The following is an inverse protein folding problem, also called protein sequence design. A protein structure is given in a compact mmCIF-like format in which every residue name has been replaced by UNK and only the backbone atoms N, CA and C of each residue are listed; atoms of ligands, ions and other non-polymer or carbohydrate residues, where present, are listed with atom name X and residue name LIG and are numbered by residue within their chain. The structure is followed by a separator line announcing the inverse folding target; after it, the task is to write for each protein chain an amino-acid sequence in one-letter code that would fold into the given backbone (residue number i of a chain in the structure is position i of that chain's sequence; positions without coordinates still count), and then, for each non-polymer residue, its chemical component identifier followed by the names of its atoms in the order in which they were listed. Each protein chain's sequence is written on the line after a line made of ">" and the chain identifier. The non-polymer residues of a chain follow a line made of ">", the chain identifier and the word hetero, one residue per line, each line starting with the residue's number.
data_IF_674060776076
#
_entry.id   IF_674060776076
#
_cell.length_a   1.000
_cell.length_b   1.000
_cell.length_c   1.000
_cell.angle_alpha   90.00
_cell.angle_beta   90.00
_cell.angle_gamma   90.00
#
_symmetry.space_group_name_H-M   'P 1'
#
loop_
_entity.id
_entity.type
_entity.pdbx_description
1 polymer ?
#
# COMPACT_ATOMS: atom_id res chain seq x y z
N UNK A 1 -15.24 54.53 11.86
CA UNK A 1 -15.81 53.59 10.54
C UNK A 1 -14.44 52.69 10.47
N UNK A 2 -14.83 51.59 10.92
CA UNK A 2 -14.10 50.38 11.08
C UNK A 2 -14.09 49.71 9.67
N UNK A 3 -12.84 49.91 9.14
CA UNK A 3 -12.36 49.36 7.61
C UNK A 3 -12.99 47.66 7.91
N UNK A 4 -13.53 46.88 7.59
CA UNK A 4 -13.10 45.84 7.50
C UNK A 4 -12.84 45.41 6.34
N UNK A 5 -11.57 44.79 6.07
CA UNK A 5 -10.78 43.70 5.01
C UNK A 5 -11.79 42.57 4.35
N UNK A 6 -12.09 42.97 3.57
CA UNK A 6 -12.99 42.04 2.72
C UNK A 6 -12.51 40.52 2.67
N UNK A 7 -12.89 39.75 3.39
CA UNK A 7 -12.98 38.03 3.67
C UNK A 7 -12.47 37.49 2.50
N UNK A 8 -11.33 37.25 2.08
CA UNK A 8 -11.28 36.85 0.27
C UNK A 8 -11.40 34.81 0.43
N UNK A 9 -12.16 34.27 0.04
CA UNK A 9 -11.96 32.85 -0.04
C UNK A 9 -11.55 32.11 -0.43
N UNK A 10 -10.31 33.15 -0.79
CA UNK A 10 -9.21 32.06 -1.79
C UNK A 10 -8.21 32.25 -0.84
N UNK A 11 -7.55 32.38 0.11
CA UNK A 11 -6.42 32.36 0.68
C UNK A 11 -5.80 31.21 -0.04
N UNK A 12 -4.70 31.33 -0.77
CA UNK A 12 -4.12 30.99 -1.16
C UNK A 12 -2.80 29.89 -0.15
N UNK A 13 -3.13 29.77 1.26
CA UNK A 13 -2.62 29.31 2.27
C UNK A 13 -3.37 28.35 2.93
N UNK A 14 -4.25 27.77 2.51
CA UNK A 14 -5.04 27.04 3.17
C UNK A 14 -4.67 25.39 3.08
N UNK A 15 -3.76 25.37 3.43
CA UNK A 15 -3.07 23.91 3.60
C UNK A 15 -4.34 22.79 4.17
N UNK A 16 -4.91 22.09 2.81
CA UNK A 16 -5.95 21.18 2.82
C UNK A 16 -5.55 19.96 3.91
N UNK A 17 -4.15 19.79 4.49
CA UNK A 17 -3.92 19.44 5.22
C UNK A 17 -4.31 18.77 6.85
N UNK A 18 -4.80 17.07 6.81
CA UNK A 18 -6.14 16.96 7.96
C UNK A 18 -5.19 17.62 9.30
N UNK A 19 -5.75 17.72 10.49
CA UNK A 19 -5.39 17.89 11.63
C UNK A 19 -5.53 16.84 12.35
N UNK A 20 -4.34 16.08 12.12
CA UNK A 20 -4.24 14.58 12.77
C UNK A 20 -2.30 14.53 13.09
N UNK A 21 -2.27 13.82 14.39
CA UNK A 21 -0.45 14.03 14.41
C UNK A 21 0.38 13.54 13.39
N UNK A 22 0.12 12.19 11.94
CA UNK A 22 1.00 12.01 11.52
C UNK A 22 -0.45 11.74 10.26
N UNK A 23 0.18 11.58 8.47
CA UNK A 23 -0.25 11.26 7.83
C UNK A 23 0.93 10.23 7.04
N UNK A 24 0.16 9.01 6.75
CA UNK A 24 0.68 7.57 5.84
C UNK A 24 0.14 7.86 4.56
N UNK A 25 0.98 8.39 3.78
CA UNK A 25 0.96 8.23 2.13
C UNK A 25 1.17 6.92 1.41
N UNK A 26 0.01 6.49 0.70
CA UNK A 26 0.74 5.08 0.19
C UNK A 26 0.60 5.13 -1.47
N UNK A 27 1.23 4.34 -2.01
CA UNK A 27 1.15 4.38 -3.49
C UNK A 27 1.35 2.31 -3.39
N UNK A 28 0.22 1.88 -4.09
CA UNK A 28 0.29 0.52 -4.44
C UNK A 28 0.31 0.06 -5.46
N UNK A 29 0.86 -0.91 -5.99
CA UNK A 29 0.70 -1.58 -7.85
C UNK A 29 0.15 -1.56 -8.06
N UNK A 30 -1.04 -2.71 -7.23
CA UNK A 30 -2.68 -3.13 -7.35
C UNK A 30 -4.07 -1.77 -7.30
N UNK A 31 -4.80 -1.79 -8.43
CA UNK A 31 -5.38 -0.55 -8.21
C UNK A 31 -6.77 -1.14 -7.34
N UNK A 32 -6.96 -2.01 -6.70
CA UNK A 32 -8.06 -2.68 -6.27
C UNK A 32 -8.17 -3.48 -4.90
N UNK A 33 -7.45 -4.63 -5.15
CA UNK A 33 -7.33 -5.40 -3.50
C UNK A 33 -6.53 -4.41 -2.52
N UNK A 34 -5.36 -4.19 -2.46
CA UNK A 34 -4.55 -3.40 -1.55
C UNK A 34 -5.62 -1.86 -1.41
N UNK A 35 -6.09 -1.28 -2.21
CA UNK A 35 -6.68 -0.14 -2.65
C UNK A 35 -7.71 -0.92 -1.27
N UNK A 36 -8.62 -1.41 -1.89
CA UNK A 36 -9.95 -1.87 -1.48
C UNK A 36 -9.44 -2.20 0.69
N UNK A 37 -8.48 -2.96 0.77
CA UNK A 37 -7.72 -3.12 2.29
C UNK A 37 -7.28 -2.06 3.02
N UNK A 38 -6.77 -0.74 2.40
CA UNK A 38 -6.28 0.34 3.07
C UNK A 38 -7.25 1.46 3.12
N UNK A 39 -8.11 1.45 1.98
CA UNK A 39 -9.06 2.10 2.16
C UNK A 39 -10.39 1.69 2.99
N UNK A 40 -10.47 0.87 3.12
CA UNK A 40 -12.19 0.44 3.85
C UNK A 40 -12.00 -0.49 4.45
N UNK A 41 -10.93 -1.71 4.97
CA UNK A 41 -10.91 -2.64 5.80
C UNK A 41 -9.67 -2.14 7.20
N UNK A 42 -8.61 -1.06 6.62
CA UNK A 42 -8.22 -0.62 7.69
C UNK A 42 -8.85 0.66 8.31
N UNK A 43 -9.48 1.25 7.73
CA UNK A 43 -10.39 2.60 8.41
C UNK A 43 -11.50 2.19 9.14
N UNK A 44 -11.67 1.17 8.92
CA UNK A 44 -13.28 0.49 9.48
C UNK A 44 -12.92 -0.40 10.95
N UNK A 45 -11.53 -1.10 11.02
CA UNK A 45 -10.93 -1.97 12.16
C UNK A 45 -10.10 -0.94 13.20
N UNK A 46 -9.58 0.18 12.49
CA UNK A 46 -9.04 1.25 13.80
C UNK A 46 -10.16 2.65 13.35
N UNK A 47 -11.14 2.82 13.48
CA UNK A 47 -12.13 3.68 13.50
C UNK A 47 -11.14 4.89 14.51
N UNK A 48 -10.94 4.44 15.64
CA UNK A 48 -10.64 5.36 16.88
C UNK A 48 -9.24 6.11 16.61
N UNK A 49 -8.33 5.83 15.59
CA UNK A 49 -7.19 6.50 15.47
C UNK A 49 -7.08 7.31 14.09
N UNK A 50 -8.51 7.60 13.81
CA UNK A 50 -8.76 8.80 12.37
C UNK A 50 -8.24 9.96 12.89
N UNK A 51 -8.16 10.33 14.13
CA UNK A 51 -7.42 11.47 15.00
C UNK A 51 -6.12 11.93 14.59
N UNK A 52 -5.67 10.87 14.97
CA UNK A 52 -4.28 10.18 14.90
C UNK A 52 -3.28 9.98 14.20
N UNK A 53 -4.08 9.67 13.08
CA UNK A 53 -3.25 8.97 11.63
C UNK A 53 -4.10 8.85 10.71
N UNK A 54 -3.74 9.15 9.54
CA UNK A 54 -4.89 8.82 8.62
C UNK A 54 -3.68 8.43 7.31
N UNK A 55 -4.27 7.87 6.64
CA UNK A 55 -3.76 6.89 4.85
C UNK A 55 -4.71 7.45 4.18
N UNK A 56 -3.72 7.73 3.27
CA UNK A 56 -3.96 8.91 1.84
C UNK A 56 -3.41 7.89 0.83
N UNK A 57 -4.34 7.10 -0.19
CA UNK A 57 -3.93 6.73 -1.09
C UNK A 57 -3.91 7.96 -2.19
N UNK A 58 -2.32 7.65 -2.59
CA UNK A 58 -1.92 8.29 -3.67
C UNK A 58 -2.22 8.64 -5.06
N UNK A 59 -2.77 7.21 -5.38
CA UNK A 59 -3.26 7.20 -6.49
C UNK A 59 -5.03 7.97 -6.85
N UNK A 60 -5.92 7.99 -5.82
CA UNK A 60 -6.85 8.37 -5.38
C UNK A 60 -6.52 10.05 -5.92
N UNK A 61 -5.83 10.66 -4.87
CA UNK A 61 -5.02 11.99 -5.40
C UNK A 61 -4.56 12.69 -6.05
N UNK A 62 -4.22 11.81 -6.94
CA UNK A 62 -3.71 11.67 -8.36
C UNK A 62 -5.51 12.11 -9.16
N UNK A 63 -5.61 10.58 -9.03
CA UNK A 63 -6.98 10.92 -9.88
C UNK A 63 -8.11 12.02 -10.04
N UNK A 64 -8.21 12.39 -8.56
CA UNK A 64 -9.39 13.34 -8.33
C UNK A 64 -8.99 14.43 -9.21
N UNK A 65 -8.32 15.08 -9.76
CA UNK A 65 -7.53 16.64 -10.60
C UNK A 65 -7.64 16.41 -11.59
N UNK A 66 -7.71 15.40 -12.24
CA UNK A 66 -7.44 15.40 -13.53
C UNK A 66 -7.69 14.25 -14.46
N UNK A 67 -8.94 14.11 -14.63
CA UNK A 67 -9.47 12.81 -15.42
C UNK A 67 -9.82 13.47 -16.91
N UNK A 68 -10.10 14.96 -16.92
CA UNK A 68 -10.55 15.56 -17.99
C UNK A 68 -9.25 16.05 -18.76
N UNK A 69 -8.00 16.29 -18.30
CA UNK A 69 -6.90 17.09 -19.34
C UNK A 69 -5.53 15.83 -19.34
N UNK A 70 -5.69 14.33 -19.23
CA UNK A 70 -4.61 13.57 -18.95
C UNK A 70 -4.32 13.44 -20.91
N UNK A 71 -2.80 13.54 -21.21
CA UNK A 71 -2.28 13.08 -22.21
C UNK A 71 -2.67 11.11 -22.23
N UNK A 72 -2.56 10.40 -23.41
CA UNK A 72 -2.61 9.23 -23.59
C UNK A 72 -1.20 8.27 -22.44
N UNK A 73 -0.33 8.96 -22.36
CA UNK A 73 0.92 8.55 -22.28
C UNK A 73 1.15 8.77 -20.65
N UNK A 74 0.40 9.96 -20.09
CA UNK A 74 0.41 9.85 -18.58
C UNK A 74 -1.00 9.03 -18.09
N UNK A 75 -1.67 8.27 -18.98
CA UNK A 75 -2.56 7.62 -18.58
C UNK A 75 -1.34 5.99 -18.36
N UNK A 76 -1.34 5.78 -19.23
CA UNK A 76 -0.21 4.68 -19.52
C UNK A 76 0.73 4.42 -18.09
N UNK A 77 1.26 6.01 -17.86
CA UNK A 77 2.18 5.71 -16.67
C UNK A 77 1.45 5.61 -14.90
N UNK A 78 0.52 6.02 -15.10
CA UNK A 78 -0.50 5.78 -14.15
C UNK A 78 -1.14 4.17 -14.21
N UNK A 79 -1.06 3.79 -14.96
CA UNK A 79 -1.76 2.27 -14.89
C UNK A 79 -0.83 1.13 -14.91
N UNK A 80 0.40 1.99 -15.43
CA UNK A 80 1.66 1.03 -14.88
C UNK A 80 1.93 0.76 -13.43
N UNK A 81 2.05 -0.85 -13.30
CA UNK A 81 2.63 -1.38 -11.91
C UNK A 81 3.96 -1.91 -11.67
N UNK A 82 4.38 -1.74 -12.60
CA UNK A 82 6.48 -1.86 -12.57
C UNK A 82 6.70 -0.65 -11.51
N UNK A 83 7.94 -1.67 -10.73
CA UNK A 83 8.23 -0.48 -9.32
C UNK A 83 8.70 0.41 -9.51
N UNK A 84 9.68 0.92 -10.56
CA UNK A 84 10.09 2.17 -11.07
C UNK A 84 9.27 3.18 -11.37
N UNK A 85 7.72 3.24 -11.63
CA UNK A 85 6.40 3.89 -11.88
C UNK A 85 5.93 4.07 -10.57
N UNK A 86 5.91 3.75 -9.25
CA UNK A 86 5.30 3.68 -8.14
C UNK A 86 6.70 4.53 -7.62
N UNK A 87 7.61 4.46 -7.65
CA UNK A 87 8.17 5.52 -7.13
C UNK A 87 8.50 6.80 -8.24
N UNK A 88 8.19 7.03 -8.99
CA UNK A 88 8.06 7.87 -9.99
C UNK A 88 6.69 8.46 -9.74
N UNK A 89 5.35 8.07 -9.13
CA UNK A 89 3.93 7.99 -8.78
C UNK A 89 4.28 8.75 -7.51
N UNK A 90 5.51 8.12 -6.68
CA UNK A 90 5.24 9.51 -5.47
C UNK A 90 6.26 10.28 -5.59
N UNK A 91 7.37 10.78 -6.46
CA UNK A 91 7.42 11.39 -6.40
C UNK A 91 6.74 12.83 -7.01
N UNK A 92 6.11 12.67 -7.94
CA UNK A 92 5.65 13.11 -8.37
C UNK A 92 4.06 13.83 -7.32
N UNK A 93 3.42 13.12 -6.89
CA UNK A 93 2.54 13.10 -5.69
C UNK A 93 2.94 14.36 -4.74
N UNK A 94 4.37 13.92 -4.07
CA UNK A 94 5.39 14.68 -3.04
C UNK A 94 5.51 16.51 -3.80
N UNK A 95 6.12 16.30 -5.01
CA UNK A 95 6.38 17.56 -6.04
C UNK A 95 5.23 18.16 -5.74
N UNK A 96 3.67 17.56 -6.19
CA UNK A 96 2.77 18.51 -6.41
C UNK A 96 1.98 18.69 -5.29
N UNK A 97 2.01 18.37 -4.28
CA UNK A 97 1.03 18.18 -3.18
C UNK A 97 1.95 19.51 -2.12
N UNK A 98 3.72 19.46 -2.35
CA UNK A 98 4.26 19.90 -1.31
C UNK A 98 3.82 21.23 -0.85
N UNK A 99 2.84 22.39 -1.23
CA UNK A 99 2.12 23.32 -0.85
C UNK A 99 0.63 22.87 0.04
N UNK A 100 0.10 21.90 -0.75
CA UNK A 100 -1.11 21.39 0.21
C UNK A 100 -0.84 20.81 1.43
N UNK A 101 0.45 19.78 1.56
CA UNK A 101 0.30 18.92 2.86
C UNK A 101 1.90 19.42 3.16
N UNK A 102 2.65 20.40 3.04
CA UNK A 102 3.65 21.51 3.82
C UNK A 102 4.66 19.91 4.36
N UNK A 103 5.12 19.15 3.55
CA UNK A 103 5.99 17.71 3.90
C UNK A 103 7.12 17.98 4.33
N UNK A 104 7.87 19.26 3.75
CA UNK A 104 9.06 19.75 4.72
C UNK A 104 8.82 20.34 5.96
N UNK A 105 7.69 20.32 6.97
CA UNK A 105 7.49 20.35 8.00
C UNK A 105 6.88 19.08 8.98
N UNK A 106 6.28 18.30 7.78
CA UNK A 106 6.00 17.44 8.71
C UNK A 106 7.12 15.80 8.67
N UNK A 107 7.86 16.12 9.20
CA UNK A 107 9.00 14.30 9.17
C UNK A 107 8.12 13.47 9.65
N UNK A 108 7.36 13.67 10.56
CA UNK A 108 6.52 12.18 10.95
C UNK A 108 6.01 11.84 9.81
N UNK A 109 5.82 11.87 9.06
CA UNK A 109 5.06 11.89 7.88
C UNK A 109 5.38 10.63 7.40
N UNK A 110 5.07 9.65 6.43
CA UNK A 110 5.14 7.88 6.00
C UNK A 110 4.94 7.98 4.54
N UNK A 111 5.79 7.73 3.72
CA UNK A 111 5.63 7.59 2.29
C UNK A 111 6.07 6.03 1.98
N UNK A 112 4.97 5.28 1.71
CA UNK A 112 4.62 3.79 1.47
C UNK A 112 4.47 3.60 0.04
N UNK A 113 5.48 2.42 -0.16
CA UNK A 113 4.82 1.84 -1.96
C UNK A 113 4.76 0.47 -1.77
N UNK A 114 3.52 -0.11 -1.59
CA UNK A 114 2.86 -1.65 -1.54
C UNK A 114 3.91 -2.10 -2.88
N UNK A 115 3.63 -3.52 -3.02
CA UNK A 115 4.35 -3.74 -4.06
C UNK A 115 4.40 -5.55 -4.05
N UNK A 116 4.29 -6.32 -5.14
CA UNK A 116 4.67 -7.11 -5.21
C UNK A 116 5.52 -7.84 -5.84
N UNK A 117 6.38 -8.85 -5.24
CA UNK A 117 7.53 -9.64 -6.16
C UNK A 117 7.14 -10.58 -7.59
N UNK A 118 5.73 -10.89 -7.44
CA UNK A 118 5.11 -11.64 -8.75
C UNK A 118 6.24 -12.65 -9.19
N UNK A 119 6.61 -13.31 -10.31
CA UNK A 119 7.47 -14.08 -10.97
C UNK A 119 8.61 -13.95 -11.09
N UNK A 120 9.29 -12.11 -11.14
CA UNK A 120 10.23 -12.63 -11.72
C UNK A 120 11.35 -12.52 -11.14
N UNK A 121 11.66 -13.67 -10.79
CA UNK A 121 13.25 -14.49 -11.19
C UNK A 121 14.46 -14.62 -11.84
N UNK A 122 14.26 -13.75 -13.14
CA UNK A 122 15.06 -12.85 -13.90
C UNK A 122 15.93 -11.78 -13.54
N UNK A 123 17.61 -12.03 -13.67
CA UNK A 123 18.18 -11.36 -12.87
C UNK A 123 18.11 -9.96 -13.44
N UNK A 124 17.45 -9.16 -14.89
CA UNK A 124 17.32 -8.07 -14.83
C UNK A 124 16.23 -7.24 -13.83
N UNK A 125 15.46 -8.02 -13.42
CA UNK A 125 14.36 -7.86 -13.01
C UNK A 125 14.22 -7.92 -11.19
N UNK A 126 15.38 -8.88 -11.06
CA UNK A 126 15.55 -8.40 -9.86
C UNK A 126 16.49 -7.63 -9.15
N UNK A 127 17.79 -7.23 -10.01
CA UNK A 127 18.68 -5.96 -9.65
C UNK A 127 17.89 -4.56 -10.46
N UNK A 128 16.44 -4.00 -11.06
CA UNK A 128 15.69 -3.40 -11.11
C UNK A 128 14.82 -3.17 -9.61
N UNK A 129 14.53 -4.50 -8.97
CA UNK A 129 13.72 -4.29 -7.62
C UNK A 129 15.17 -3.79 -6.58
N UNK A 130 16.05 -4.12 -6.71
CA UNK A 130 17.19 -3.38 -6.16
C UNK A 130 17.23 -2.10 -5.82
N UNK A 131 17.97 -1.46 -6.99
CA UNK A 131 17.72 -0.39 -7.47
C UNK A 131 16.30 0.30 -7.13
N UNK A 132 15.67 0.16 -7.26
CA UNK A 132 14.31 0.80 -6.63
C UNK A 132 14.03 1.07 -5.54
N UNK A 133 14.16 -0.44 -4.55
CA UNK A 133 14.14 -0.50 -3.16
C UNK A 133 15.29 0.78 -2.69
N UNK A 134 16.11 0.74 -3.06
CA UNK A 134 17.40 1.17 -2.55
C UNK A 134 17.40 2.98 -3.02
N UNK A 135 16.48 3.51 -3.57
CA UNK A 135 16.15 4.80 -3.86
C UNK A 135 15.18 5.13 -3.40
N UNK A 136 14.47 4.92 -2.55
CA UNK A 136 12.89 4.53 -1.67
C UNK A 136 13.57 4.79 -0.22
N UNK A 137 14.61 4.38 -0.33
CA UNK A 137 15.24 3.81 0.78
C UNK A 137 16.21 5.59 1.26
N UNK A 138 16.74 6.03 0.13
CA UNK A 138 17.45 7.27 0.05
C UNK A 138 16.53 8.54 -0.03
N UNK A 139 15.41 8.36 -0.09
CA UNK A 139 14.62 8.93 -0.09
C UNK A 139 13.67 9.17 0.96
N UNK A 140 14.19 8.49 1.81
CA UNK A 140 13.10 8.31 3.07
C UNK A 140 11.83 7.22 2.55
N UNK A 141 11.70 6.68 1.63
CA UNK A 141 10.68 5.89 1.34
C UNK A 141 10.35 4.65 2.06
N UNK A 142 9.54 3.88 2.18
CA UNK A 142 9.23 2.59 3.13
C UNK A 142 8.51 2.04 1.83
N UNK A 143 8.93 0.78 1.76
CA UNK A 143 8.43 -0.26 1.38
C UNK A 143 7.59 -1.61 1.68
N UNK A 144 6.33 -2.23 1.30
CA UNK A 144 5.57 -2.97 1.88
C UNK A 144 5.76 -4.02 1.32
N UNK A 145 6.22 -5.01 1.00
CA UNK A 145 6.21 -5.97 -0.20
C UNK A 145 5.79 -7.63 0.27
N UNK A 146 4.97 -8.09 -0.50
CA UNK A 146 4.49 -9.30 -0.85
C UNK A 146 5.47 -10.31 -2.00
N UNK A 147 5.60 -11.36 -1.33
CA UNK A 147 6.23 -12.85 -2.13
C UNK A 147 4.93 -13.74 -1.95
N UNK A 148 4.20 -14.46 -3.04
CA UNK A 148 4.34 -13.68 -4.72
C UNK A 148 3.72 -12.42 -4.35
N UNK A 149 2.42 -11.99 -3.74
CA UNK A 149 1.53 -10.96 -4.00
C UNK A 149 0.68 -10.96 -2.45
N UNK A 150 -0.24 -9.47 -3.11
CA UNK A 150 -1.58 -9.42 -1.87
C UNK A 150 -2.15 -9.91 -1.13
N UNK A 151 -2.22 -11.15 -2.30
CA UNK A 151 -3.21 -12.10 -1.59
C UNK A 151 -2.57 -12.90 -0.42
N UNK A 152 -1.36 -13.14 -0.06
CA UNK A 152 -0.66 -13.95 0.71
C UNK A 152 -0.95 -12.51 2.26
N UNK A 153 -0.96 -11.82 1.88
CA UNK A 153 -1.00 -11.09 3.23
C UNK A 153 -2.44 -11.27 3.78
N UNK A 154 -3.43 -10.69 2.73
CA UNK A 154 -5.29 -11.29 3.02
C UNK A 154 -5.34 -12.70 3.53
N UNK A 155 -4.55 -13.61 3.14
CA UNK A 155 -4.27 -15.03 3.49
C UNK A 155 -4.43 -15.14 5.04
N UNK A 156 -3.19 -14.43 5.46
CA UNK A 156 -2.14 -14.60 6.77
C UNK A 156 -3.11 -13.88 7.49
N UNK A 157 -5.06 -13.35 7.13
CA UNK A 157 -5.29 -12.85 8.60
C UNK A 157 -6.36 -14.19 9.21
N UNK A 158 -6.58 -15.66 8.45
CA UNK A 158 -7.59 -16.29 8.91
C UNK A 158 -6.85 -17.37 9.01
N UNK A 159 -5.40 -17.60 8.35
CA UNK A 159 -5.08 -18.97 8.25
C UNK A 159 -3.48 -19.16 8.38
N UNK A 160 -3.07 -20.28 8.37
CA UNK A 160 -1.63 -20.61 8.50
C UNK A 160 -0.71 -20.54 7.45
N UNK A 161 0.75 -20.58 7.16
CA UNK A 161 0.99 -21.56 5.78
C UNK A 161 0.96 -22.88 6.06
N UNK A 162 0.58 -23.24 4.82
CA UNK A 162 0.43 -25.42 4.45
C UNK A 162 1.70 -25.52 4.03
N UNK A 163 1.81 -26.86 3.81
CA UNK A 163 2.89 -27.16 2.85
C UNK A 163 2.91 -27.32 1.59
N UNK A 164 1.29 -26.70 1.13
CA UNK A 164 1.05 -26.87 0.02
C UNK A 164 1.12 -25.42 -0.89
N UNK A 165 0.85 -24.67 0.22
CA UNK A 165 1.03 -23.40 0.03
C UNK A 165 2.76 -22.60 -0.70
N UNK A 166 3.59 -23.04 -0.01
CA UNK A 166 5.00 -23.32 -0.12
C UNK A 166 5.04 -24.00 -1.50
N UNK A 167 4.98 -24.49 -2.28
CA UNK A 167 4.81 -24.42 -3.39
C UNK A 167 4.33 -23.69 -4.37
N UNK A 168 4.03 -22.68 -3.97
CA UNK A 168 3.66 -21.79 -5.09
C UNK A 168 4.57 -20.14 -4.68
N UNK A 169 5.91 -20.39 -3.76
CA UNK A 169 6.67 -19.51 -3.52
C UNK A 169 6.99 -19.41 -5.05
N UNK A 170 7.43 -18.31 -4.94
CA UNK A 170 8.19 -17.25 -6.17
C UNK A 170 9.21 -18.34 -7.45
N UNK A 171 10.00 -19.41 -6.70
CA UNK A 171 10.52 -20.33 -7.54
C UNK A 171 10.13 -20.99 -8.44
N UNK A 172 8.71 -20.71 -8.87
CA UNK A 172 8.36 -22.40 -9.82
C UNK A 172 7.79 -21.94 -11.09
N UNK A 173 7.76 -22.99 -11.64
CA UNK A 173 7.37 -23.88 -12.69
C UNK A 173 5.43 -23.38 -12.58
N UNK A 174 4.89 -23.04 -11.74
CA UNK A 174 3.79 -23.09 -11.37
C UNK A 174 3.14 -21.02 -11.61
N UNK A 175 3.28 -20.40 -12.33
CA UNK A 175 3.45 -19.24 -12.50
C UNK A 175 1.89 -18.58 -12.60
N UNK A 176 1.07 -19.29 -13.56
CA UNK A 176 -0.25 -19.15 -13.66
C UNK A 176 -1.06 -20.06 -12.61
N UNK A 177 -0.71 -20.96 -11.54
CA UNK A 177 -1.60 -21.27 -10.60
C UNK A 177 -1.65 -20.30 -9.30
N UNK A 178 -0.52 -19.79 -9.11
CA UNK A 178 -0.20 -19.29 -7.85
C UNK A 178 -1.57 -18.13 -7.65
N UNK A 179 -1.95 -17.43 -8.76
CA UNK A 179 -3.01 -16.52 -8.02
C UNK A 179 -3.80 -16.67 -7.91
N UNK A 180 -4.35 -18.08 -8.40
CA UNK A 180 -5.87 -18.50 -7.90
C UNK A 180 -5.60 -19.71 -7.03
N UNK A 181 -4.42 -20.25 -6.66
CA UNK A 181 -4.18 -21.18 -5.30
C UNK A 181 -4.71 -19.99 -4.13
N UNK A 182 -4.24 -18.56 -3.66
CA UNK A 182 -4.20 -18.36 -2.78
C UNK A 182 -5.92 -17.07 -2.45
N UNK A 183 -5.92 -16.56 -3.87
CA UNK A 183 -7.68 -16.44 -4.30
C UNK A 183 -8.82 -17.41 -3.53
N UNK A 184 -8.66 -18.95 -4.40
CA UNK A 184 -9.39 -20.16 -3.80
C UNK A 184 -9.32 -20.20 -2.38
N UNK A 185 -7.95 -19.99 -1.44
CA UNK A 185 -7.91 -20.51 -0.36
C UNK A 185 -8.78 -19.20 0.48
N UNK A 186 -8.85 -18.04 -0.27
CA UNK A 186 -9.66 -16.97 0.64
C UNK A 186 -11.19 -17.35 0.62
N UNK A 187 -11.26 -17.28 -1.27
CA UNK A 187 -12.61 -18.12 -1.06
C UNK A 187 -13.26 -19.05 0.13
N UNK A 188 -12.26 -20.23 0.10
CA UNK A 188 -12.75 -21.37 0.89
C UNK A 188 -12.93 -20.75 2.33
N UNK A 189 -12.28 -19.84 2.98
CA UNK A 189 -12.50 -19.04 4.18
C UNK A 189 -13.42 -18.16 4.30
N UNK A 190 -14.19 -18.34 3.31
CA UNK A 190 -15.02 -17.28 3.30
C UNK A 190 -15.23 -15.94 3.01
N UNK A 191 -14.02 -15.12 2.39
CA UNK A 191 -13.39 -13.80 2.63
C UNK A 191 -12.94 -13.53 1.21
N UNK A 192 -13.76 -14.54 -0.06
CA UNK A 192 -13.86 -14.10 -1.25
C UNK A 192 -13.65 -13.09 -1.72
N UNK A 193 -12.43 -12.56 -2.21
CA UNK A 193 -12.36 -11.35 -3.47
C UNK A 193 -13.55 -11.31 -4.57
N UNK A 194 -14.40 -10.41 -4.74
CA UNK A 194 -15.32 -10.04 -5.87
C UNK A 194 -14.60 -10.05 -7.00
N UNK A 195 -15.12 -10.81 -8.19
CA UNK A 195 -14.50 -10.89 -9.24
C UNK A 195 -13.38 -11.01 -9.38
N UNK A 196 -12.32 -11.62 -7.93
CA UNK A 196 -11.41 -12.11 -8.53
C UNK A 196 -10.01 -10.44 -7.52
N UNK A 197 -10.96 -9.71 -7.33
CA UNK A 197 -10.19 -8.72 -6.48
C UNK A 197 -10.59 -7.79 -6.06
N UNK A 198 -11.95 -7.15 -5.51
CA UNK A 198 -12.36 -6.43 -4.66
C UNK A 198 -12.98 -7.53 -3.02
N UNK A 199 -12.24 -6.89 -2.19
CA UNK A 199 -13.08 -7.53 -0.70
C UNK A 199 -14.02 -7.88 -0.35
N UNK A 200 -14.84 -8.45 -0.59
CA UNK A 200 -16.67 -8.45 -0.55
C UNK A 200 -16.98 -8.84 0.47
N UNK A 201 -15.97 -9.07 1.50
CA UNK A 201 -15.92 -8.91 2.82
C UNK A 201 -15.62 -8.30 3.65
N UNK A 202 -15.35 -7.33 4.02
CA UNK A 202 -14.36 -6.07 5.10
C UNK A 202 -15.05 -6.67 6.27
N UNK A 203 -15.90 -6.99 6.66
CA UNK A 203 -16.52 -7.32 8.14
C UNK A 203 -15.59 -8.57 8.91
N UNK A 204 -15.11 -9.44 7.88
CA UNK A 204 -14.92 -10.56 8.27
C UNK A 204 -13.19 -10.29 8.96
N UNK A 205 -12.54 -8.63 8.64
CA UNK A 205 -11.14 -8.69 9.16
C UNK A 205 -11.58 -8.13 10.20
N UNK A 206 -11.07 -8.28 11.70
CA UNK A 206 -11.33 -8.18 12.70
C UNK A 206 -9.74 -7.70 13.20
N UNK A 207 -9.62 -6.89 14.41
CA UNK A 207 -8.12 -6.45 14.80
C UNK A 207 -7.02 -7.85 15.06
N UNK A 208 -8.26 -8.37 16.25
CA UNK A 208 -7.47 -9.72 16.37
C UNK A 208 -6.96 -10.53 14.94
N UNK A 209 -7.70 -10.65 13.76
CA UNK A 209 -6.95 -11.31 12.40
C UNK A 209 -5.65 -10.52 12.03
N UNK A 210 -5.87 -8.94 12.11
CA UNK A 210 -4.67 -8.00 11.63
C UNK A 210 -3.43 -8.23 12.36
N UNK A 211 -3.68 -8.77 13.71
CA UNK A 211 -2.98 -9.18 14.48
C UNK A 211 -2.02 -10.48 14.57
N UNK A 212 -3.08 -11.42 14.17
CA UNK A 212 -2.33 -12.67 14.04
C UNK A 212 -1.89 -12.60 12.32
N UNK A 213 -2.15 -11.88 11.32
CA UNK A 213 -1.59 -11.79 10.37
C UNK A 213 -0.22 -10.92 10.58
N UNK A 214 -0.07 -9.87 11.16
CA UNK A 214 0.87 -9.16 12.17
C UNK A 214 2.16 -10.51 12.43
N UNK A 215 1.74 -11.25 13.45
CA UNK A 215 2.15 -12.01 13.87
C UNK A 215 2.99 -13.10 13.21
N UNK A 216 2.17 -13.86 11.96
CA UNK A 216 2.35 -14.42 11.13
C UNK A 216 3.28 -14.06 10.28
N UNK A 217 3.24 -13.21 9.14
CA UNK A 217 4.59 -12.47 8.33
C UNK A 217 5.36 -12.09 8.98
N UNK A 218 5.75 -11.47 10.44
CA UNK A 218 6.83 -10.88 11.11
C UNK A 218 7.57 -12.74 11.61
N UNK A 219 6.99 -13.72 11.53
CA UNK A 219 7.66 -14.96 11.85
C UNK A 219 8.76 -15.75 10.21
N UNK A 220 7.61 -15.07 9.13
CA UNK A 220 8.44 -15.45 8.06
C UNK A 220 9.58 -14.15 7.60
N UNK A 221 9.88 -12.92 7.74
CA UNK A 221 10.31 -12.14 7.39
C UNK A 221 11.90 -12.44 7.73
N UNK A 222 13.02 -11.82 7.03
CA UNK A 222 14.02 -12.21 7.21
C UNK A 222 14.74 -10.91 7.19
N UNK A 223 14.69 -10.33 8.61
CA UNK A 223 15.47 -8.89 8.55
C UNK A 223 16.75 -8.64 7.68
N UNK A 224 18.19 -9.35 7.22
CA UNK A 224 18.63 -8.90 6.63
C UNK A 224 18.40 -8.86 5.26
N UNK A 225 17.00 -9.58 4.37
CA UNK A 225 16.60 -9.83 3.17
C UNK A 225 16.09 -8.21 2.73
N UNK A 226 16.15 -7.67 1.38
CA UNK A 226 15.23 -6.67 1.05
C UNK A 226 13.79 -6.65 1.05
N UNK A 227 13.76 -7.62 0.49
CA UNK A 227 12.20 -8.34 0.37
C UNK A 227 12.04 -10.08 0.95
N UNK A 228 11.03 -10.74 1.21
CA UNK A 228 10.71 -12.22 1.71
C UNK A 228 11.52 -12.82 0.11
N UNK A 229 12.21 -13.35 0.29
CA UNK A 229 12.83 -14.19 -0.98
C UNK A 229 12.18 -15.49 -1.10
N UNK A 230 10.94 -15.92 -0.16
CA UNK A 230 10.16 -17.18 0.15
C UNK A 230 8.76 -16.40 0.22
N UNK A 231 8.25 -17.28 0.52
CA UNK A 231 6.56 -16.51 1.39
C UNK A 231 6.49 -15.90 2.00
N UNK A 232 5.84 -14.67 2.28
CA UNK A 232 6.40 -13.79 2.87
C UNK A 232 5.84 -12.45 2.72
N UNK A 233 5.48 -11.24 4.06
CA UNK A 233 4.51 -10.20 3.34
C UNK A 233 5.41 -9.05 4.26
N UNK A 234 6.15 -8.14 3.99
CA UNK A 234 6.42 -6.69 5.11
C UNK A 234 5.66 -5.73 5.01
N UNK A 235 4.06 -6.04 5.02
CA UNK A 235 3.29 -5.33 4.75
C UNK A 235 2.65 -5.30 6.27
N UNK A 236 2.77 -6.10 7.38
CA UNK A 236 3.26 -6.38 8.85
C UNK A 236 4.01 -5.15 9.36
N UNK A 237 5.30 -4.76 8.40
CA UNK A 237 5.95 -3.16 8.80
C UNK A 237 4.98 -2.04 9.32
N UNK A 238 4.02 -1.98 8.19
CA UNK A 238 3.45 -0.42 7.96
C UNK A 238 1.86 -1.15 8.93
N UNK A 239 1.53 -2.16 9.25
CA UNK A 239 0.70 -2.32 10.11
C UNK A 239 0.61 -2.28 11.28
N UNK A 240 2.33 -2.79 11.85
CA UNK A 240 2.67 -2.61 13.50
C UNK A 240 2.83 -0.89 13.51
N UNK A 241 2.83 -0.30 12.36
CA UNK A 241 3.10 1.42 12.72
C UNK A 241 1.47 1.79 13.00
N UNK A 242 0.00 1.38 12.46
CA UNK A 242 -0.85 1.50 12.50
C UNK A 242 -1.66 1.09 13.65
N UNK A 243 -0.94 0.01 14.50
CA UNK A 243 -1.47 -0.36 14.95
C UNK A 243 -1.23 0.20 16.74
N UNK A 244 -0.21 0.75 16.70
CA UNK A 244 0.97 1.49 17.81
C UNK A 244 0.11 2.68 18.16
N UNK A 245 -0.66 3.71 17.01
CA UNK A 245 -1.51 4.50 17.04
C UNK A 245 -2.65 4.69 18.43
N UNK A 246 -3.14 2.96 18.09
CA UNK A 246 -4.47 2.62 18.90
C UNK A 246 -3.89 3.03 20.68
#
# INVERSE_FOLDING_TARGET
>A
MTNRIPFSPFSPYRTKRPSTDKLIFIVCEGEVTEYDYFSKVVPQVYDDIKTRIQIINVFEEILRKREKYRSEEEKRKLSSSKPHNLLEKMDDFINEKETEYDFSKHKEDEFWLIMDIDDHTDEYYINEWKRVINKCHEKGYKCAISNPFFEFWLMLHFDEITIEDKKYAVTSEHKYEKTNHFKNRLSNLGVALKQGKHISNKHAYTKENIQLAIERACKLDNAEDLWPKDLGSTVYKLMNIIDKYE
#
